data_IF_794386143398
#
_entry.id   IF_794386143398
#
_cell.length_a   1.000
_cell.length_b   1.000
_cell.length_c   1.000
_cell.angle_alpha   90.00
_cell.angle_beta   90.00
_cell.angle_gamma   90.00
#
_symmetry.space_group_name_H-M   'P 1'
#
loop_
_entity.id
_entity.type
_entity.pdbx_description
1 polymer ?
#
# COMPACT_ATOMS: atom_id res chain seq x y z
N UNK A 1 -13.84 -6.53 16.97
CA UNK A 1 -14.19 -4.62 15.84
C UNK A 1 -13.89 -5.88 14.64
N UNK A 2 -15.38 -5.08 13.59
CA UNK A 2 -15.35 -5.83 12.22
C UNK A 2 -13.87 -5.09 11.57
N UNK A 3 -13.59 -6.32 10.40
CA UNK A 3 -12.16 -5.97 9.90
C UNK A 3 -12.49 -4.34 8.47
N UNK A 4 -11.84 -3.76 8.18
CA UNK A 4 -11.23 -2.45 7.66
C UNK A 4 -11.99 -3.32 5.91
N UNK A 5 -11.03 -4.17 6.18
CA UNK A 5 -11.20 -5.08 4.68
C UNK A 5 -10.98 -6.68 5.39
N UNK A 6 -12.54 -7.01 4.42
CA UNK A 6 -12.40 -8.75 4.74
C UNK A 6 -12.02 -8.72 3.29
N UNK A 7 -11.70 -10.08 3.00
CA UNK A 7 -10.98 -10.66 1.95
C UNK A 7 -11.92 -12.44 2.33
N UNK A 8 -12.83 -12.64 0.72
CA UNK A 8 -12.84 -14.21 1.59
C UNK A 8 -13.37 -15.41 0.20
N UNK A 9 -12.24 -15.93 -0.11
CA UNK A 9 -12.44 -17.45 -0.91
C UNK A 9 -11.87 -16.70 -2.60
N UNK A 10 -10.81 -15.56 -2.43
CA UNK A 10 -10.61 -15.02 -3.50
C UNK A 10 -9.86 -16.01 -4.18
N UNK A 11 -10.12 -15.73 -5.47
CA UNK A 11 -9.54 -16.86 -6.38
C UNK A 11 -9.14 -16.32 -8.14
N UNK A 12 -8.01 -16.64 -8.60
CA UNK A 12 -7.94 -15.88 -9.92
C UNK A 12 -6.97 -16.82 -10.76
N UNK A 13 -7.30 -17.14 -11.84
CA UNK A 13 -6.70 -18.00 -13.09
C UNK A 13 -6.32 -17.58 -14.05
N UNK A 14 -5.43 -17.41 -14.80
CA UNK A 14 -4.96 -17.56 -16.22
C UNK A 14 -4.29 -18.50 -16.74
N UNK A 15 -5.00 -18.60 -18.38
CA UNK A 15 -4.67 -19.65 -19.09
C UNK A 15 -4.35 -21.08 -18.14
N UNK A 16 -5.26 -21.69 -17.42
CA UNK A 16 -5.47 -22.62 -16.38
C UNK A 16 -4.12 -22.88 -15.40
N UNK A 17 -3.92 -21.68 -15.19
CA UNK A 17 -2.72 -21.41 -13.93
C UNK A 17 -3.22 -20.81 -12.69
N UNK A 18 -3.54 -21.78 -11.85
CA UNK A 18 -4.42 -21.10 -10.86
C UNK A 18 -3.25 -19.72 -9.98
N UNK A 19 -3.55 -18.17 -10.28
CA UNK A 19 -2.73 -17.55 -9.48
C UNK A 19 -2.93 -17.19 -7.94
N UNK A 20 -3.89 -17.30 -7.52
CA UNK A 20 -4.78 -17.01 -6.11
C UNK A 20 -5.42 -18.03 -6.05
N UNK A 21 -5.64 -19.00 -5.13
CA UNK A 21 -7.04 -19.94 -4.53
C UNK A 21 -7.21 -19.92 -3.27
N UNK A 22 -8.10 -19.33 -3.57
CA UNK A 22 -9.25 -19.43 -2.45
C UNK A 22 -8.93 -18.89 -0.94
N UNK A 23 -7.66 -17.66 -1.16
CA UNK A 23 -7.06 -16.79 -0.32
C UNK A 23 -8.16 -16.03 0.53
N UNK A 24 -8.08 -15.81 2.04
CA UNK A 24 -9.02 -15.70 2.70
C UNK A 24 -8.94 -14.77 3.84
N UNK A 25 -8.35 -13.44 4.43
CA UNK A 25 -7.75 -12.66 5.28
C UNK A 25 -8.76 -11.72 5.40
N UNK A 26 -8.18 -11.05 6.64
CA UNK A 26 -8.86 -9.91 6.85
C UNK A 26 -7.53 -8.24 7.28
N UNK A 27 -8.38 -7.22 7.40
CA UNK A 27 -6.93 -6.28 7.98
C UNK A 27 -7.90 -5.40 8.56
N UNK A 28 -7.46 -5.19 10.10
CA UNK A 28 -8.11 -4.15 10.91
C UNK A 28 -7.73 -2.78 10.76
N UNK A 29 -8.35 -2.05 11.54
CA UNK A 29 -7.88 -0.46 11.76
C UNK A 29 -6.74 -0.37 12.46
N UNK A 30 -5.99 0.21 12.16
CA UNK A 30 -4.43 0.47 12.26
C UNK A 30 -3.39 -0.45 12.45
N UNK A 31 -3.68 -1.37 12.09
CA UNK A 31 -3.63 -2.94 11.71
C UNK A 31 -1.95 -2.61 10.28
N UNK A 32 -0.93 -3.14 10.45
CA UNK A 32 0.14 -3.32 9.20
C UNK A 32 -0.34 -4.67 9.36
N UNK A 33 -0.62 -5.05 7.83
CA UNK A 33 -0.57 -6.23 7.42
C UNK A 33 0.46 -6.61 6.45
N UNK A 34 1.47 -7.28 6.44
CA UNK A 34 2.39 -8.22 5.38
C UNK A 34 1.57 -8.95 4.86
N UNK A 35 1.31 -8.59 3.19
CA UNK A 35 1.90 -10.25 2.57
C UNK A 35 3.05 -10.26 1.65
N UNK A 36 3.50 -11.47 2.30
CA UNK A 36 5.14 -12.11 1.75
C UNK A 36 4.71 -13.08 1.28
N UNK A 37 5.81 -13.84 0.40
CA UNK A 37 5.37 -14.85 -0.41
C UNK A 37 6.95 -14.72 -1.49
N UNK A 38 7.18 -16.08 -2.20
CA UNK A 38 8.04 -16.22 -3.47
C UNK A 38 7.61 -15.21 -4.62
N UNK A 39 8.47 -15.33 -5.55
CA UNK A 39 8.16 -14.76 -6.86
C UNK A 39 6.94 -15.71 -7.70
N UNK A 40 6.32 -15.19 -7.88
CA UNK A 40 4.91 -16.14 -8.69
C UNK A 40 4.17 -16.61 -7.56
N UNK A 41 4.22 -16.46 -6.62
CA UNK A 41 3.43 -16.46 -5.08
C UNK A 41 1.71 -15.83 -5.11
N UNK A 42 1.52 -15.29 -5.84
CA UNK A 42 0.50 -14.50 -6.25
C UNK A 42 0.08 -12.92 -5.95
N UNK A 43 1.16 -12.97 -4.87
CA UNK A 43 1.05 -11.35 -3.98
C UNK A 43 0.47 -10.39 -5.51
N UNK A 44 1.07 -9.50 -6.23
CA UNK A 44 0.61 -8.75 -7.19
C UNK A 44 -0.89 -8.79 -7.69
N UNK A 45 -1.34 -10.46 -8.15
CA UNK A 45 -2.26 -10.83 -8.58
C UNK A 45 -3.54 -10.27 -7.51
N UNK A 46 -3.35 -10.46 -6.08
CA UNK A 46 -4.33 -10.14 -5.41
C UNK A 46 -4.52 -8.71 -5.03
N UNK A 47 -3.28 -7.99 -4.67
CA UNK A 47 -3.48 -6.43 -5.01
C UNK A 47 -4.08 -5.90 -5.84
N UNK A 48 -4.46 -6.26 -7.11
CA UNK A 48 -4.74 -5.70 -8.08
C UNK A 48 -6.25 -6.34 -8.39
N UNK A 49 -6.29 -7.39 -7.70
CA UNK A 49 -8.12 -7.46 -7.56
C UNK A 49 -8.54 -6.51 -6.33
N UNK A 50 -7.71 -6.39 -5.50
CA UNK A 50 -8.05 -5.46 -4.25
C UNK A 50 -8.49 -4.50 -4.64
N UNK A 51 -7.39 -3.70 -5.70
CA UNK A 51 -7.79 -2.37 -6.04
C UNK A 51 -8.46 -2.21 -7.57
N UNK A 52 -9.13 -3.16 -8.13
CA UNK A 52 -9.97 -3.23 -9.24
C UNK A 52 -9.42 -2.91 -10.45
N UNK A 53 -7.79 -3.32 -10.04
CA UNK A 53 -7.35 -3.57 -12.08
C UNK A 53 -7.40 -4.78 -12.18
N UNK A 54 -7.78 -5.84 -11.68
CA UNK A 54 -7.93 -7.26 -11.93
C UNK A 54 -9.41 -7.99 -11.31
N UNK A 55 -10.27 -8.26 -12.13
CA UNK A 55 -11.52 -9.14 -11.97
C UNK A 55 -10.90 -10.05 -11.15
N UNK A 56 -11.78 -10.42 -9.90
CA UNK A 56 -11.60 -11.92 -9.92
C UNK A 56 -12.40 -12.89 -10.38
N UNK A 57 -12.06 -14.52 -10.36
CA UNK A 57 -12.87 -15.48 -10.83
C UNK A 57 -14.03 -15.54 -9.49
N UNK A 58 -13.75 -15.66 -8.59
CA UNK A 58 -14.39 -15.96 -7.45
C UNK A 58 -13.87 -15.32 -5.91
N UNK A 59 -14.73 -15.27 -5.23
CA UNK A 59 -14.81 -14.79 -3.86
C UNK A 59 -15.39 -13.26 -3.41
N UNK A 60 -15.54 -13.06 -2.46
CA UNK A 60 -15.62 -11.31 -2.38
C UNK A 60 -14.56 -10.37 -1.60
N UNK A 61 -14.31 -9.42 -1.65
CA UNK A 61 -13.99 -8.53 -1.29
C UNK A 61 -14.60 -7.28 -0.72
N UNK A 62 -15.10 -7.05 0.59
CA UNK A 62 -15.56 -6.21 1.37
C UNK A 62 -14.59 -4.93 2.15
N UNK A 63 -14.72 -3.87 1.77
CA UNK A 63 -14.33 -2.56 2.39
C UNK A 63 -15.26 -1.89 3.37
N UNK A 64 -14.65 -1.89 4.50
CA UNK A 64 -15.91 -0.80 5.33
C UNK A 64 -17.24 -1.66 5.38
N UNK A 65 -17.14 -2.99 4.95
CA UNK A 65 -18.60 -3.74 5.28
C UNK A 65 -19.24 -3.35 3.73
N UNK A 66 -18.91 -2.76 2.85
CA UNK A 66 -19.13 -2.96 1.54
C UNK A 66 -18.42 -3.60 0.02
N UNK A 67 -19.31 -4.13 -0.33
CA UNK A 67 -18.56 -5.06 -1.83
C UNK A 67 -17.93 -4.15 -2.69
N UNK A 68 -16.06 -4.39 -2.69
CA UNK A 68 -15.87 -3.79 -3.88
C UNK A 68 -15.34 -4.72 -4.78
N UNK A 69 -15.65 -5.42 -5.09
CA UNK A 69 -14.91 -6.72 -6.26
C UNK A 69 -15.97 -6.26 -7.18
N UNK A 70 -15.20 -6.11 -8.37
CA UNK A 70 -15.56 -5.77 -9.92
C UNK A 70 -15.66 -4.07 -9.78
N UNK A 71 -15.47 -3.24 -8.67
CA UNK A 71 -15.81 -1.62 -9.02
C UNK A 71 -14.41 -1.59 -9.65
N UNK A 72 -14.03 -0.50 -10.48
CA UNK A 72 -13.28 0.26 -11.21
C UNK A 72 -12.55 0.96 -10.05
N UNK A 73 -10.88 1.01 -10.56
CA UNK A 73 -9.58 1.65 -9.71
C UNK A 73 -10.20 3.02 -8.77
N UNK A 74 -10.88 3.77 -9.29
CA UNK A 74 -11.30 5.28 -9.27
C UNK A 74 -12.38 5.07 -8.47
N UNK A 75 -13.30 3.98 -8.47
CA UNK A 75 -14.38 3.68 -7.61
C UNK A 75 -13.56 3.12 -6.14
N UNK A 76 -13.12 2.34 -5.93
CA UNK A 76 -12.34 1.71 -4.95
C UNK A 76 -11.56 3.10 -4.14
N UNK A 77 -11.07 3.79 -4.93
CA UNK A 77 -10.12 4.93 -4.55
C UNK A 77 -11.00 6.15 -3.91
N UNK A 78 -12.40 6.02 -4.36
CA UNK A 78 -13.29 6.76 -3.80
C UNK A 78 -14.12 6.65 -2.05
N UNK A 79 -13.95 5.46 -2.50
CA UNK A 79 -14.15 5.03 -0.99
C UNK A 79 -13.08 4.62 -0.20
N UNK A 80 -12.09 5.72 -0.29
CA UNK A 80 -10.89 5.70 0.70
C UNK A 80 -10.15 4.62 0.69
N UNK A 81 -9.46 3.88 -0.15
CA UNK A 81 -8.59 3.15 -0.19
C UNK A 81 -7.36 3.86 -1.33
N UNK A 82 -6.59 3.81 -0.23
CA UNK A 82 -5.57 4.82 -0.90
C UNK A 82 -4.33 3.65 -1.78
N UNK A 83 -3.59 3.89 -2.10
CA UNK A 83 -2.53 2.98 -2.63
C UNK A 83 -1.70 3.66 -3.76
N UNK A 84 -0.15 3.28 -2.56
CA UNK A 84 1.37 3.69 -3.30
C UNK A 84 1.80 2.83 -4.51
N UNK A 85 2.28 3.51 -5.37
CA UNK A 85 2.98 2.85 -7.00
C UNK A 85 3.86 2.41 -6.66
N UNK A 86 4.31 1.26 -7.23
CA UNK A 86 5.97 0.71 -7.39
C UNK A 86 6.35 1.66 -8.37
N UNK A 87 5.87 2.39 -8.90
CA UNK A 87 6.65 3.47 -10.03
C UNK A 87 6.02 4.71 -9.44
N UNK A 88 6.90 5.91 -9.26
CA UNK A 88 6.76 7.04 -8.76
C UNK A 88 5.64 7.98 -9.07
N UNK A 89 4.70 8.04 -8.74
CA UNK A 89 3.30 8.49 -9.51
C UNK A 89 3.07 9.62 -9.31
N UNK A 90 4.23 10.75 -9.18
CA UNK A 90 4.47 12.09 -8.53
C UNK A 90 4.90 12.70 -10.05
N UNK A 91 4.38 14.16 -10.35
CA UNK A 91 4.58 14.96 -11.73
C UNK A 91 6.24 15.37 -11.15
N UNK A 92 6.80 14.95 -12.32
CA UNK A 92 8.02 15.02 -11.88
C UNK A 92 8.62 16.73 -11.58
N UNK A 93 7.88 17.48 -12.83
CA UNK A 93 7.86 18.89 -12.90
C UNK A 93 7.21 19.78 -12.15
N UNK A 94 6.74 18.85 -11.17
CA UNK A 94 5.46 19.70 -10.00
C UNK A 94 6.82 20.07 -8.83
N UNK A 95 6.60 21.15 -7.66
CA UNK A 95 6.93 20.67 -6.95
C UNK A 95 6.50 19.50 -5.71
N UNK A 96 6.85 19.71 -4.88
CA UNK A 96 6.62 18.59 -3.84
C UNK A 96 5.46 19.00 -3.14
N UNK A 97 4.96 20.22 -3.06
CA UNK A 97 3.61 21.08 -2.53
C UNK A 97 2.90 20.50 -3.38
N UNK A 98 2.58 21.01 -4.91
CA UNK A 98 1.70 20.97 -6.05
C UNK A 98 1.38 19.06 -5.89
N UNK A 99 2.47 18.85 -6.10
CA UNK A 99 2.08 16.95 -5.94
C UNK A 99 1.20 17.07 -5.09
N UNK A 100 1.23 17.43 -3.69
CA UNK A 100 0.28 16.94 -2.57
C UNK A 100 -1.06 18.15 -2.95
N UNK A 101 -1.05 19.30 -3.66
CA UNK A 101 -2.16 20.21 -3.84
C UNK A 101 -3.06 19.26 -4.66
N UNK A 102 -2.31 18.57 -5.58
CA UNK A 102 -3.36 17.93 -6.96
C UNK A 102 -3.58 16.36 -6.33
N UNK A 103 -3.33 16.05 -5.42
CA UNK A 103 -3.84 14.43 -5.07
C UNK A 103 -5.49 15.45 -3.73
N UNK A 104 -5.00 16.37 -3.16
CA UNK A 104 -6.16 16.96 -2.72
C UNK A 104 -7.25 17.94 -3.18
N UNK A 105 -7.02 18.31 -4.56
CA UNK A 105 -8.06 18.89 -5.49
C UNK A 105 -8.43 18.06 -6.27
N UNK A 106 -8.04 16.86 -6.61
CA UNK A 106 -8.96 15.58 -7.14
C UNK A 106 -9.88 14.22 -5.91
N UNK A 107 -9.18 14.90 -4.56
CA UNK A 107 -10.17 13.86 -3.49
C UNK A 107 -11.50 15.04 -3.22
N UNK A 108 -11.30 16.19 -3.04
CA UNK A 108 -12.44 17.14 -2.49
C UNK A 108 -13.37 17.78 -3.41
N UNK A 109 -13.14 17.27 -5.29
CA UNK A 109 -13.64 17.28 -6.52
C UNK A 109 -14.26 19.01 -6.67
N UNK A 110 -13.24 19.83 -6.55
CA UNK A 110 -13.09 21.38 -6.40
C UNK A 110 -12.47 21.95 -7.70
N UNK A 111 -13.03 21.10 -8.57
CA UNK A 111 -12.26 21.62 -9.95
C UNK A 111 -12.88 22.35 -10.95
N UNK A 112 -14.62 22.71 -10.07
CA UNK A 112 -15.03 24.28 -10.90
C UNK A 112 -14.75 25.27 -10.75
N UNK A 113 -13.33 25.47 -9.88
CA UNK A 113 -13.20 27.49 -10.03
C UNK A 113 -11.82 27.50 -10.98
N UNK A 114 -12.21 27.71 -12.03
CA UNK A 114 -11.26 27.68 -13.06
C UNK A 114 -10.58 29.04 -13.04
N UNK A 115 -9.30 29.19 -13.16
CA UNK A 115 -7.97 30.30 -13.20
C UNK A 115 -7.51 30.86 -12.24
N UNK A 116 -7.80 31.41 -11.63
CA UNK A 116 -7.50 32.13 -10.43
C UNK A 116 -7.02 31.67 -9.11
N UNK A 117 -6.06 31.07 -8.56
CA UNK A 117 -5.21 30.59 -7.75
C UNK A 117 -5.19 28.88 -7.56
N UNK A 118 -5.30 28.20 -8.18
CA UNK A 118 -4.88 26.53 -7.41
C UNK A 118 -3.36 26.64 -7.22
N UNK A 119 -2.55 27.70 -7.30
CA UNK A 119 -1.35 27.69 -6.09
C UNK A 119 -1.53 28.15 -4.69
N UNK A 120 -2.84 28.91 -4.40
CA UNK A 120 -2.69 28.88 -3.14
C UNK A 120 -4.18 28.02 -2.50
N UNK A 121 -4.63 27.33 -3.05
CA UNK A 121 -5.74 26.36 -2.66
C UNK A 121 -5.13 24.79 -2.68
N UNK A 122 -5.42 24.93 -1.41
CA UNK A 122 -5.28 23.84 0.50
C UNK A 122 -3.39 23.94 0.21
N UNK A 123 -3.09 24.99 0.16
CA UNK A 123 -1.71 24.70 0.23
C UNK A 123 -1.51 24.48 2.03
N UNK A 124 -2.24 24.88 2.95
CA UNK A 124 -2.23 24.87 4.18
C UNK A 124 -2.30 23.16 4.71
N UNK A 125 -3.10 22.84 4.02
CA UNK A 125 -3.24 21.26 4.20
C UNK A 125 -2.29 20.85 3.28
N UNK A 126 -1.53 20.98 2.68
CA UNK A 126 -0.67 20.32 1.75
C UNK A 126 0.69 20.29 2.94
N UNK A 127 0.97 21.39 3.49
CA UNK A 127 1.85 22.35 4.13
C UNK A 127 1.68 20.79 5.38
N UNK A 128 0.67 20.80 5.94
CA UNK A 128 0.23 20.01 6.99
C UNK A 128 0.94 18.24 7.13
N UNK A 129 0.53 17.64 5.26
CA UNK A 129 0.82 16.17 5.42
C UNK A 129 2.36 16.88 5.10
N UNK A 130 3.21 17.72 4.31
CA UNK A 130 4.06 17.47 4.23
C UNK A 130 5.03 17.49 5.31
N UNK A 131 4.33 18.56 6.38
CA UNK A 131 5.29 18.09 7.74
C UNK A 131 5.13 16.61 8.32
N UNK A 132 4.13 16.15 8.32
CA UNK A 132 4.31 14.87 8.99
C UNK A 132 4.95 13.59 8.75
N UNK A 133 5.36 13.68 7.46
CA UNK A 133 6.47 12.79 6.31
C UNK A 133 7.59 13.40 6.19
N UNK A 134 8.24 14.69 6.88
CA UNK A 134 9.45 15.67 7.12
C UNK A 134 9.50 15.99 5.80
N UNK A 135 8.88 16.18 4.97
CA UNK A 135 9.06 17.22 3.40
C UNK A 135 8.70 18.50 3.64
N UNK A 136 8.23 19.51 4.83
CA UNK A 136 7.82 20.59 4.48
C UNK A 136 8.85 21.58 3.99
N UNK A 137 10.10 21.31 4.16
CA UNK A 137 11.47 21.98 4.26
C UNK A 137 11.60 21.89 2.60
N UNK A 138 11.67 20.81 1.97
CA UNK A 138 11.44 20.78 0.48
C UNK A 138 10.31 20.68 -0.32
N UNK A 139 9.31 21.63 0.52
CA UNK A 139 8.07 21.40 -0.07
C UNK A 139 7.72 22.65 -1.30
N UNK A 140 9.10 23.57 -1.72
CA UNK A 140 9.27 24.20 -3.14
C UNK A 140 10.41 23.66 -4.01
N UNK A 141 10.78 22.18 -3.80
CA UNK A 141 11.38 21.81 -4.59
C UNK A 141 10.83 21.01 -5.66
N UNK A 142 11.07 21.21 -7.22
CA UNK A 142 10.47 19.64 -7.83
C UNK A 142 10.71 18.45 -7.58
N UNK A 143 10.08 17.98 -7.72
CA UNK A 143 10.13 16.53 -7.44
C UNK A 143 11.06 15.62 -8.49
N UNK A 144 11.55 16.24 -9.47
CA UNK A 144 12.63 15.72 -10.23
C UNK A 144 14.36 15.53 -9.59
N UNK A 145 14.54 16.38 -8.63
CA UNK A 145 15.68 16.81 -8.09
C UNK A 145 15.67 16.32 -6.65
N UNK A 146 14.80 15.53 -6.21
CA UNK A 146 14.99 14.79 -4.64
C UNK A 146 15.28 13.48 -5.08
N UNK A 147 16.18 13.12 -3.35
CA UNK A 147 16.39 11.73 -3.49
C UNK A 147 15.71 10.93 -3.56
N UNK A 148 15.63 9.28 -3.91
CA UNK A 148 14.65 8.42 -4.27
C UNK A 148 13.47 8.49 -2.58
N UNK A 149 14.13 7.61 -1.70
CA UNK A 149 14.04 8.13 -0.49
C UNK A 149 12.89 9.20 0.28
N UNK A 150 13.05 10.64 -0.45
CA UNK A 150 12.28 11.91 -0.35
C UNK A 150 11.32 11.67 -1.07
N UNK A 151 10.98 10.89 -2.39
CA UNK A 151 9.98 10.88 -3.38
C UNK A 151 9.27 9.90 -2.69
N UNK A 152 9.41 8.69 -2.16
CA UNK A 152 8.83 8.10 -1.52
C UNK A 152 7.99 8.55 -0.14
N UNK A 153 8.81 9.49 0.89
CA UNK A 153 7.90 10.20 1.56
C UNK A 153 6.63 10.95 1.14
N UNK A 154 6.93 11.74 -0.02
CA UNK A 154 5.97 12.35 -0.78
C UNK A 154 4.91 11.62 -1.61
N UNK A 155 4.86 10.41 -1.74
CA UNK A 155 4.28 9.84 -2.35
C UNK A 155 3.28 9.35 -0.98
N UNK A 156 3.44 8.87 -0.10
CA UNK A 156 3.27 8.77 1.06
C UNK A 156 1.96 9.91 1.50
N UNK A 157 2.72 11.29 1.34
CA UNK A 157 1.62 12.25 1.40
C UNK A 157 0.95 12.10 0.51
N UNK A 158 1.08 12.25 -0.51
CA UNK A 158 -0.16 12.02 -1.65
C UNK A 158 -1.30 11.13 -1.49
N UNK A 159 -0.98 9.60 -1.07
CA UNK A 159 -1.50 8.92 -0.58
C UNK A 159 -2.81 9.64 0.38
N UNK A 160 -1.90 9.55 1.36
CA UNK A 160 -2.60 10.68 2.51
C UNK A 160 -3.67 11.49 2.82
N UNK A 161 -3.46 12.47 1.29
CA UNK A 161 -4.08 13.89 0.81
C UNK A 161 -5.63 12.77 0.75
N UNK A 162 -5.90 11.56 0.26
CA UNK A 162 -7.31 11.40 0.22
C UNK A 162 -8.06 10.53 1.58
N UNK A 163 -7.36 10.81 2.72
CA UNK A 163 -7.97 10.29 3.67
C UNK A 163 -8.10 8.64 4.03
N UNK A 164 -7.10 7.98 3.28
CA UNK A 164 -7.75 6.66 3.80
C UNK A 164 -8.00 5.82 4.42
N UNK A 165 -8.89 5.25 4.21
CA UNK A 165 -9.46 3.82 5.70
C UNK A 165 -8.21 2.78 5.60
N UNK A 166 -7.72 2.63 4.40
CA UNK A 166 -6.78 1.55 3.81
C UNK A 166 -5.91 2.07 2.73
N UNK A 167 -4.37 1.58 3.42
CA UNK A 167 -3.39 1.67 2.14
C UNK A 167 -3.11 0.45 1.58
N UNK A 168 -2.54 0.56 0.52
CA UNK A 168 -2.20 -0.79 -0.29
C UNK A 168 -0.88 -0.22 -0.87
N UNK A 169 -0.04 -0.79 -0.12
CA UNK A 169 1.47 -0.59 -0.62
C UNK A 169 2.39 -1.52 -1.14
N UNK A 170 2.64 -1.79 -2.67
CA UNK A 170 3.10 -2.72 -3.34
C UNK A 170 4.98 -2.36 -3.35
N UNK A 171 5.63 -3.09 -2.49
CA UNK A 171 6.76 -2.58 -2.23
C UNK A 171 7.24 -1.46 -2.04
N UNK A 172 6.95 -0.65 -0.59
CA UNK A 172 7.11 0.59 -0.35
C UNK A 172 8.63 0.72 -0.52
N UNK A 173 9.41 0.46 -0.22
CA UNK A 173 10.94 0.10 0.17
C UNK A 173 11.83 -0.20 -1.30
N UNK A 174 10.78 -0.41 -2.07
CA UNK A 174 11.74 -1.05 -3.29
C UNK A 174 13.17 -0.17 -3.22
N UNK A 175 13.97 -0.50 -3.84
CA UNK A 175 15.25 0.77 -4.33
C UNK A 175 15.66 1.79 -3.78
N UNK A 176 15.58 1.58 -2.25
CA UNK A 176 15.88 2.18 -1.29
C UNK A 176 17.62 1.33 -0.24
N UNK A 177 17.65 2.53 0.48
CA UNK A 177 19.17 1.99 1.02
C UNK A 177 18.63 1.65 2.75
N UNK A 178 19.34 0.72 3.35
CA UNK A 178 18.89 -0.15 3.99
C UNK A 178 18.10 0.98 5.39
N UNK A 179 19.00 1.92 5.49
CA UNK A 179 18.80 2.87 6.74
C UNK A 179 17.12 3.80 6.22
N UNK A 180 17.42 4.18 4.70
CA UNK A 180 15.83 4.78 4.46
C UNK A 180 14.53 3.80 4.81
N UNK A 181 15.28 2.57 4.44
CA UNK A 181 13.73 1.39 4.42
C UNK A 181 13.25 1.66 5.87
N UNK A 182 13.86 1.64 6.57
CA UNK A 182 13.35 1.16 8.29
C UNK A 182 12.95 2.75 8.55
N UNK A 183 13.46 3.73 8.00
CA UNK A 183 13.02 5.19 8.71
C UNK A 183 11.35 5.40 7.85
N UNK A 184 11.61 4.86 6.96
CA UNK A 184 10.23 5.54 6.07
C UNK A 184 8.84 4.47 6.51
N UNK A 185 9.45 3.21 6.74
CA UNK A 185 8.46 2.26 6.61
C UNK A 185 7.95 2.98 8.72
N UNK A 186 9.05 3.06 9.67
CA UNK A 186 8.21 3.82 10.78
C UNK A 186 7.81 4.44 10.60
N UNK A 187 7.81 5.78 10.01
CA UNK A 187 7.02 6.44 9.63
C UNK A 187 5.78 6.19 9.39
N UNK A 188 5.88 5.38 8.06
CA UNK A 188 4.59 4.71 7.79
C UNK A 188 3.15 4.21 9.34
N UNK A 189 4.85 3.37 9.79
CA UNK A 189 3.61 2.82 10.87
C UNK A 189 2.89 3.83 12.32
N UNK A 190 3.56 4.59 12.24
CA UNK A 190 3.36 5.97 13.52
C UNK A 190 2.07 6.79 12.64
N UNK A 191 2.24 6.70 11.71
CA UNK A 191 0.94 7.73 10.92
C UNK A 191 -0.02 7.07 11.42
N UNK A 192 -0.10 5.40 10.22
CA UNK A 192 -0.56 4.49 10.23
C UNK A 192 -1.45 3.86 11.72
N UNK A 193 -0.87 4.11 12.62
CA UNK A 193 -1.61 3.55 14.28
C UNK A 193 -1.77 5.20 14.60
N UNK A 194 -1.53 6.14 14.66
CA UNK A 194 -2.61 7.49 14.54
C UNK A 194 -3.63 8.08 14.19
N UNK A 195 -3.84 7.26 13.64
CA UNK A 195 -4.89 7.59 12.46
C UNK A 195 -6.05 6.56 11.99
N UNK A 196 -6.09 5.43 13.14
CA UNK A 196 -6.64 4.29 12.59
C UNK A 196 -6.29 3.51 11.39
N UNK A 197 -5.33 3.74 10.40
CA UNK A 197 -5.22 3.35 8.86
C UNK A 197 -5.65 2.12 8.86
N UNK A 198 -5.94 1.17 8.46
CA UNK A 198 -5.20 0.11 7.94
C UNK A 198 -4.16 0.11 7.13
N UNK A 199 -3.30 -1.22 7.23
CA UNK A 199 -2.48 -1.30 5.56
C UNK A 199 -2.04 -2.67 5.30
N UNK A 200 -2.15 -2.93 3.79
CA UNK A 200 -1.60 -4.00 3.61
C UNK A 200 -0.65 -3.46 2.77
N UNK A 201 0.44 -4.48 2.81
CA UNK A 201 1.79 -3.89 2.03
C UNK A 201 2.71 -5.64 1.73
N UNK A 202 3.18 -4.93 0.84
CA UNK A 202 4.20 -6.52 0.03
C UNK A 202 5.63 -5.86 0.39
N UNK A 203 6.69 -6.36 0.46
CA UNK A 203 7.94 -6.42 0.77
C UNK A 203 8.68 -7.89 0.87
N UNK A 204 10.26 -7.89 -0.02
CA UNK A 204 11.14 -8.61 0.06
C UNK A 204 12.35 -8.59 0.93
N UNK A 205 12.47 -7.40 1.68
CA UNK A 205 13.37 -7.57 2.61
C UNK A 205 12.52 -7.88 4.24
N UNK A 206 12.81 -9.40 4.65
CA UNK A 206 12.47 -9.51 6.09
C UNK A 206 12.59 -8.72 7.17
N UNK A 207 13.80 -8.04 6.81
CA UNK A 207 13.75 -7.17 7.89
C UNK A 207 13.10 -6.25 8.16
N UNK A 208 12.86 -5.67 7.02
CA UNK A 208 11.90 -4.75 7.07
C UNK A 208 10.49 -5.24 7.89
N UNK A 209 9.73 -6.38 7.04
CA UNK A 209 8.65 -6.84 7.89
C UNK A 209 8.92 -7.33 8.89
N UNK A 210 10.04 -7.67 9.66
CA UNK A 210 9.87 -8.39 11.04
C UNK A 210 9.93 -7.36 12.00
N UNK A 211 10.71 -5.71 11.62
CA UNK A 211 10.42 -5.00 12.17
C UNK A 211 9.14 -3.91 12.25
N UNK A 212 8.06 -3.85 11.03
CA UNK A 212 7.62 -3.57 11.43
C UNK A 212 5.80 -3.75 10.67
N UNK A 213 5.06 -5.12 10.38
CA UNK A 213 4.26 -5.49 10.55
C UNK A 213 4.16 -6.57 12.14
N UNK A 214 2.25 -5.67 12.24
CA UNK A 214 1.51 -6.37 13.09
C UNK A 214 1.26 -7.88 13.14
N UNK A 215 0.79 -7.81 11.72
CA UNK A 215 0.43 -9.64 11.41
C UNK A 215 1.09 -9.82 10.01
N UNK A 216 1.31 -11.28 9.56
CA UNK A 216 1.97 -11.08 7.94
C UNK A 216 0.87 -12.86 7.55
N UNK A 217 1.04 -12.67 6.60
CA UNK A 217 0.69 -13.68 6.04
C UNK A 217 1.22 -14.05 4.38
N UNK A 218 1.25 -15.47 4.36
CA UNK A 218 2.55 -15.64 3.46
C UNK A 218 1.86 -16.26 2.09
N UNK A 219 1.69 -16.17 1.33
CA UNK A 219 0.90 -17.16 0.11
C UNK A 219 2.43 -17.79 -0.40
N UNK A 220 2.25 -19.00 -1.01
CA UNK A 220 2.87 -19.93 -1.86
C UNK A 220 1.96 -20.42 -2.82
N UNK A 221 2.58 -20.34 -3.81
CA UNK A 221 1.73 -21.11 -5.26
C UNK A 221 0.20 -20.42 -5.55
N UNK A 222 -0.21 -19.42 -4.78
CA UNK A 222 -1.43 -19.11 -4.83
C UNK A 222 -2.01 -19.44 -3.77
N UNK A 223 -1.70 -19.93 -2.66
CA UNK A 223 -2.47 -20.51 -1.27
C UNK A 223 -2.00 -19.45 -0.24
N UNK A 224 -2.85 -18.90 0.96
CA UNK A 224 -2.17 -19.25 1.82
C UNK A 224 -1.56 -20.03 2.49
N UNK A 225 -0.38 -20.05 2.95
CA UNK A 225 0.11 -21.33 4.13
C UNK A 225 -0.08 -20.94 5.20
N UNK A 226 1.14 -19.55 5.93
CA UNK A 226 0.36 -19.39 7.25
C UNK A 226 0.16 -17.74 7.18
N UNK A 227 -0.26 -17.53 8.49
CA UNK A 227 -0.88 -16.37 8.85
C UNK A 227 -0.15 -16.17 10.37
N UNK A 228 -0.19 -15.53 10.99
CA UNK A 228 0.38 -15.03 12.04
C UNK A 228 1.40 -13.44 12.63
N UNK A 229 1.69 -13.79 13.58
CA UNK A 229 2.68 -12.49 14.48
C UNK A 229 3.70 -12.61 13.79
N UNK A 230 4.77 -11.80 13.40
CA UNK A 230 5.83 -12.12 13.51
C UNK A 230 6.83 -13.22 13.40
N UNK A 231 6.74 -13.69 14.74
CA UNK A 231 7.56 -14.57 15.64
C UNK A 231 6.53 -16.34 15.36
N UNK A 232 5.64 -15.70 15.05
CA UNK A 232 4.71 -17.35 14.91
C UNK A 232 4.99 -17.55 13.16
N UNK A 233 5.03 -16.17 12.59
CA UNK A 233 5.27 -17.12 10.79
C UNK A 233 6.85 -17.29 10.97
N UNK A 234 8.01 -16.44 11.40
CA UNK A 234 9.35 -16.62 11.51
C UNK A 234 9.71 -18.41 12.23
N UNK A 235 8.66 -19.12 13.09
CA UNK A 235 9.16 -20.26 13.78
C UNK A 235 8.44 -21.58 12.69
N UNK A 236 7.62 -21.08 11.72
CA UNK A 236 6.84 -21.94 10.81
C UNK A 236 7.59 -22.45 10.16
N UNK A 237 7.09 -24.27 9.89
CA UNK A 237 8.35 -25.34 9.19
C UNK A 237 8.31 -24.51 7.82
N UNK A 238 6.88 -25.10 7.23
CA UNK A 238 6.43 -25.02 5.41
C UNK A 238 6.84 -23.41 5.41
N UNK A 239 6.68 -22.28 5.73
CA UNK A 239 7.45 -21.30 5.78
C UNK A 239 8.65 -20.81 5.12
N UNK A 240 9.44 -21.50 6.14
CA UNK A 240 10.74 -22.06 6.42
C UNK A 240 11.43 -23.03 5.15
N UNK A 241 10.32 -23.59 4.78
CA UNK A 241 11.51 -24.55 3.51
C UNK A 241 10.62 -23.72 2.01
N UNK A 242 9.47 -22.69 1.97
CA UNK A 242 9.21 -21.68 0.74
C UNK A 242 10.35 -21.03 0.96
N UNK A 243 11.33 -20.57 2.08
CA UNK A 243 12.11 -19.44 1.66
C UNK A 243 13.40 -20.29 1.75
N UNK A 244 13.74 -21.09 2.50
CA UNK A 244 15.20 -21.95 2.30
C UNK A 244 15.19 -22.63 1.20
N UNK A 245 14.39 -23.41 0.43
CA UNK A 245 14.52 -24.09 -0.70
C UNK A 245 14.55 -23.28 -2.06
N UNK A 246 14.23 -22.22 -1.62
CA UNK A 246 14.15 -20.89 -3.13
C UNK A 246 15.75 -20.77 -3.16
N UNK A 247 16.70 -20.74 -2.34
CA UNK A 247 17.81 -20.63 -2.02
C UNK A 247 18.91 -21.54 -2.44
N UNK A 248 18.34 -22.37 -2.41
CA UNK A 248 19.06 -23.55 -3.01
C UNK A 248 18.80 -23.68 -4.72
N UNK A 249 18.35 -22.98 -5.59
CA UNK A 249 18.35 -23.13 -6.79
C UNK A 249 18.88 -21.64 -7.66
N UNK A 250 19.80 -21.55 -6.87
CA UNK A 250 20.35 -20.36 -7.96
C UNK A 250 22.05 -21.01 -7.60
#
# INVERSE_FOLDING_TARGET
MSAVLAVEHLAKSFGGVQAVRDVSFGVDAGELLALIGPNGAGKTTCFNMLNGQLAADAGSVRFDGREVLGLAPRQVWRLGVGRTFQITATFASMTVRENVQVALLSHRRRLGGWWARAAGLYRDDADRLLARVGMLDQAERACSVLAYGDLKRVELAVALANEPKLLLMDEPTAGMAPRERIEVMALTAEIVRERGIAVLFTEHDMDVVFAHADRIIVLDRGRLIAAGRPGEVRANAEVQQVYLGSRSAH
#
